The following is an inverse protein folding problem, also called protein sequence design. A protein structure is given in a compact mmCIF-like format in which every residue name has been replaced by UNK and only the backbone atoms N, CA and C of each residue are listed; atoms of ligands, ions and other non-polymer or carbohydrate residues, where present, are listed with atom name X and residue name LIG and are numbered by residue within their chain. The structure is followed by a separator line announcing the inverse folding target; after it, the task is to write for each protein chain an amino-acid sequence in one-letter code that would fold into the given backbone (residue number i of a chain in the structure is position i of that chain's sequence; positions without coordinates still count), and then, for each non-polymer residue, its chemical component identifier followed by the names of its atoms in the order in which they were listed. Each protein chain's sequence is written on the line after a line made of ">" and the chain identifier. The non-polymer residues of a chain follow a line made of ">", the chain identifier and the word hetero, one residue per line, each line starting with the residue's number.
data_IF_929188825278
#
_entry.id   IF_929188825278
#
_cell.length_a   1.000
_cell.length_b   1.000
_cell.length_c   1.000
_cell.angle_alpha   90.00
_cell.angle_beta   90.00
_cell.angle_gamma   90.00
#
_symmetry.space_group_name_H-M   'P 1'
#
loop_
_entity.id
_entity.type
_entity.pdbx_description
1 polymer ?
#
# COMPACT_ATOMS: atom_id res chain seq x y z
N UNK A 1 4.35 25.08 -9.92
CA UNK A 1 4.17 24.03 -8.64
C UNK A 1 4.60 22.81 -8.69
N UNK A 2 5.01 22.09 -8.15
CA UNK A 2 5.10 20.33 -8.43
C UNK A 2 3.66 19.70 -8.70
N UNK A 3 3.95 19.12 -9.79
CA UNK A 3 2.92 18.35 -10.21
C UNK A 3 3.08 17.56 -9.20
N UNK A 4 1.37 16.74 -8.84
CA UNK A 4 0.79 15.68 -7.55
C UNK A 4 1.48 14.34 -8.29
N UNK A 5 1.05 14.42 -9.70
CA UNK A 5 1.92 13.07 -10.27
C UNK A 5 3.30 12.87 -9.67
N UNK A 6 4.24 13.77 -10.23
CA UNK A 6 5.48 13.94 -9.65
C UNK A 6 6.01 13.95 -8.33
N UNK A 7 5.22 14.40 -7.79
CA UNK A 7 5.23 13.51 -6.19
C UNK A 7 5.10 12.73 -5.55
N UNK A 8 4.20 11.53 -6.42
CA UNK A 8 3.94 10.46 -6.05
C UNK A 8 4.87 9.43 -7.05
N UNK A 9 5.40 9.87 -8.16
CA UNK A 9 6.56 9.24 -8.68
C UNK A 9 8.25 9.07 -8.02
N UNK A 10 7.83 10.15 -7.30
CA UNK A 10 9.09 10.70 -6.18
C UNK A 10 8.78 9.47 -5.15
N UNK A 11 7.29 9.75 -4.52
CA UNK A 11 7.39 9.08 -3.54
C UNK A 11 7.75 6.88 -3.53
N UNK A 12 7.44 6.44 -4.73
CA UNK A 12 7.68 5.39 -5.02
C UNK A 12 9.15 5.21 -5.57
N UNK A 13 9.63 6.12 -5.75
CA UNK A 13 11.23 5.94 -5.71
C UNK A 13 11.88 6.03 -4.74
N UNK A 14 11.62 6.71 -3.15
CA UNK A 14 12.08 6.71 -2.21
C UNK A 14 11.31 4.95 -1.37
N UNK A 15 10.53 4.61 -1.95
CA UNK A 15 9.94 3.26 -1.26
C UNK A 15 10.50 2.11 -2.17
N UNK A 16 11.08 2.26 -3.59
CA UNK A 16 11.89 1.36 -4.52
C UNK A 16 13.14 1.13 -3.46
N UNK A 17 14.14 2.49 -3.26
CA UNK A 17 15.30 1.82 -2.65
C UNK A 17 14.73 1.37 -1.19
N UNK A 18 13.96 1.75 -0.52
CA UNK A 18 13.89 0.81 0.82
C UNK A 18 13.36 -0.27 1.00
N UNK A 19 12.54 -0.68 -0.24
CA UNK A 19 12.52 -2.20 -0.59
C UNK A 19 13.90 -2.63 -0.84
N UNK A 20 15.07 -2.26 -1.76
CA UNK A 20 15.89 -2.64 -2.13
C UNK A 20 16.88 -3.08 -0.71
N UNK A 21 17.16 -2.19 -0.15
CA UNK A 21 17.51 -2.35 1.43
C UNK A 21 16.66 -3.58 2.53
N UNK A 22 15.27 -3.68 2.19
CA UNK A 22 14.74 -4.50 3.16
C UNK A 22 14.51 -5.62 2.62
N UNK A 23 14.71 -5.85 0.96
CA UNK A 23 14.45 -7.26 0.69
C UNK A 23 12.89 -8.00 0.46
N UNK A 24 13.36 -8.73 -0.71
CA UNK A 24 12.07 -9.02 -1.40
C UNK A 24 11.25 -9.61 -0.71
N UNK A 25 11.67 -10.73 0.19
CA UNK A 25 9.96 -11.29 1.46
C UNK A 25 9.54 -10.53 2.34
N UNK A 26 10.47 -9.91 3.01
CA UNK A 26 10.00 -8.47 3.39
C UNK A 26 8.71 -7.85 3.49
N UNK A 27 9.19 -7.44 1.88
CA UNK A 27 8.23 -6.40 1.06
C UNK A 27 6.75 -7.24 0.97
N UNK A 28 7.36 -8.40 0.65
CA UNK A 28 5.95 -9.21 0.20
C UNK A 28 4.98 -9.80 1.35
N UNK A 29 5.49 -9.37 2.40
CA UNK A 29 4.66 -9.42 3.27
C UNK A 29 3.88 -8.48 4.24
N UNK A 30 4.54 -6.94 3.48
CA UNK A 30 4.20 -5.69 3.67
C UNK A 30 2.99 -5.91 2.45
N UNK A 31 3.41 -5.96 1.46
CA UNK A 31 2.38 -6.30 0.33
C UNK A 31 1.12 -6.96 0.69
N UNK A 32 1.09 -8.01 1.05
CA UNK A 32 -0.20 -8.50 1.78
C UNK A 32 -0.66 -7.66 3.21
N UNK A 33 -0.39 -7.41 3.61
CA UNK A 33 -0.81 -6.21 4.73
C UNK A 33 -1.34 -4.62 4.20
N UNK A 34 -0.78 -4.28 3.57
CA UNK A 34 -1.30 -3.21 2.52
C UNK A 34 -2.67 -3.45 1.98
N UNK A 35 -2.59 -4.33 1.36
CA UNK A 35 -3.75 -4.91 0.32
C UNK A 35 -4.89 -5.47 1.43
N UNK A 36 -4.63 -5.74 2.47
CA UNK A 36 -5.50 -6.14 3.52
C UNK A 36 -6.46 -4.93 4.23
N UNK A 37 -5.18 -4.05 4.22
CA UNK A 37 -5.27 -2.59 4.95
C UNK A 37 -6.40 -1.94 4.23
N UNK A 38 -5.99 -1.71 2.32
CA UNK A 38 -6.43 -1.02 1.52
C UNK A 38 -8.29 -2.14 1.10
N UNK A 39 -8.35 -3.35 1.45
CA UNK A 39 -9.72 -4.04 1.44
C UNK A 39 -10.49 -3.89 2.22
N UNK A 40 -10.20 -3.69 3.67
CA UNK A 40 -10.79 -3.09 5.21
C UNK A 40 -11.71 -1.69 4.44
N UNK A 41 -10.51 -0.99 4.10
CA UNK A 41 -10.70 0.56 4.08
C UNK A 41 -11.97 0.45 2.88
N UNK A 42 -12.25 -0.28 1.67
CA UNK A 42 -12.98 -0.30 0.71
C UNK A 42 -14.28 -1.00 1.27
N UNK A 43 -14.31 -2.24 1.46
CA UNK A 43 -15.38 -2.67 1.69
C UNK A 43 -15.95 -2.53 3.18
N UNK A 44 -15.51 -2.16 3.98
CA UNK A 44 -16.29 -1.58 5.26
C UNK A 44 -16.04 -0.32 5.30
N UNK A 45 -16.43 0.73 4.27
CA UNK A 45 -16.18 1.97 3.90
C UNK A 45 -17.44 2.98 4.59
N UNK A 46 -18.29 1.87 4.33
CA UNK A 46 -19.75 2.37 5.57
C UNK A 46 -19.93 2.68 7.01
N UNK A 47 -18.76 1.72 7.39
CA UNK A 47 -18.54 2.29 9.17
C UNK A 47 -17.98 3.17 9.25
N UNK A 48 -16.90 3.35 7.97
CA UNK A 48 -16.13 4.87 8.27
C UNK A 48 -17.26 6.00 8.26
N UNK A 49 -18.04 5.73 7.25
CA UNK A 49 -19.28 6.70 6.90
C UNK A 49 -20.08 6.97 8.13
N UNK A 50 -19.93 6.36 8.83
CA UNK A 50 -20.89 6.61 10.75
C UNK A 50 -19.68 6.84 10.93
N UNK A 51 -18.43 6.74 11.95
CA UNK A 51 -17.56 7.02 12.26
C UNK A 51 -17.62 8.34 12.23
N UNK A 52 -16.91 8.67 11.03
CA UNK A 52 -16.35 9.95 10.60
C UNK A 52 -17.39 10.86 9.98
N UNK A 53 -18.72 10.71 9.97
CA UNK A 53 -19.34 11.17 9.50
C UNK A 53 -19.62 12.10 7.89
N UNK A 54 -20.06 11.19 6.78
CA UNK A 54 -20.04 11.59 5.70
C UNK A 54 -20.07 13.12 4.84
N UNK A 55 -20.71 13.70 6.18
CA UNK A 55 -20.83 15.31 6.01
C UNK A 55 -19.44 16.22 6.47
N UNK A 56 -18.68 15.63 6.52
CA UNK A 56 -17.12 15.99 6.63
C UNK A 56 -15.98 15.64 5.93
N UNK A 57 -16.07 16.32 4.67
CA UNK A 57 -14.89 15.45 3.78
C UNK A 57 -13.78 15.24 4.08
N UNK A 58 -13.10 16.14 4.91
CA UNK A 58 -11.94 16.20 5.43
C UNK A 58 -11.52 15.58 6.91
N UNK A 59 -12.79 15.29 7.80
CA UNK A 59 -12.59 14.22 8.64
C UNK A 59 -12.11 12.98 7.85
N UNK A 60 -13.09 12.38 7.15
CA UNK A 60 -12.93 11.50 6.42
C UNK A 60 -11.92 11.23 6.03
N UNK A 61 -11.50 11.87 5.16
CA UNK A 61 -10.34 12.13 4.77
C UNK A 61 -8.95 11.70 5.34
N UNK A 62 -9.09 12.20 6.88
CA UNK A 62 -8.00 12.33 7.64
C UNK A 62 -7.86 10.83 8.65
N UNK A 63 -9.33 10.58 8.24
CA UNK A 63 -9.50 9.15 9.37
C UNK A 63 -9.20 7.49 8.46
N UNK A 64 -9.25 7.79 6.77
CA UNK A 64 -8.75 7.07 5.98
C UNK A 64 -7.51 7.09 5.57
N UNK A 65 -6.84 8.38 5.72
CA UNK A 65 -5.30 8.31 5.73
C UNK A 65 -4.68 7.75 6.87
N UNK A 66 -5.09 8.40 8.05
CA UNK A 66 -4.17 7.41 9.05
C UNK A 66 -4.61 5.99 9.40
N UNK A 67 -5.91 5.47 9.45
CA UNK A 67 -5.98 4.16 8.74
C UNK A 67 -5.27 3.49 8.28
N UNK A 68 -5.16 4.07 6.90
CA UNK A 68 -4.25 3.26 6.01
C UNK A 68 -2.53 3.26 6.10
N UNK A 69 -2.25 4.42 6.99
CA UNK A 69 -0.65 4.85 7.37
C UNK A 69 -0.70 3.67 8.49
N UNK A 70 -1.46 3.46 9.64
CA UNK A 70 -1.36 3.21 10.99
C UNK A 70 -0.85 1.28 10.30
N UNK A 71 -1.99 0.64 9.77
CA UNK A 71 -1.78 -0.60 9.04
C UNK A 71 -1.05 -0.93 8.39
N UNK A 72 -0.72 -0.20 7.35
CA UNK A 72 0.72 -0.44 6.81
C UNK A 72 1.60 -0.23 7.37
N UNK A 73 1.49 0.78 8.64
CA UNK A 73 3.01 0.72 9.40
C UNK A 73 3.12 -0.65 10.81
N UNK A 74 1.95 -1.02 11.01
CA UNK A 74 1.84 -2.57 11.82
C UNK A 74 1.77 -3.28 10.33
N UNK A 75 1.25 -3.63 9.29
CA UNK A 75 2.05 -4.39 8.22
C UNK A 75 3.77 -5.07 8.10
N UNK A 76 4.19 -3.72 8.24
CA UNK A 76 6.03 -3.33 8.16
C UNK A 76 6.33 -3.63 9.66
N UNK A 77 5.84 -3.42 10.78
CA UNK A 77 7.25 -3.88 11.73
C UNK A 77 7.03 -5.39 12.23
N UNK A 78 5.39 -5.83 11.69
CA UNK A 78 5.58 -7.32 11.67
C UNK A 78 6.77 -8.54 11.55
N UNK A 79 7.46 -8.66 12.25
CA UNK A 79 9.13 -9.41 12.18
C UNK A 79 8.21 -10.42 11.02
N UNK A 80 9.08 -11.57 9.99
CA UNK A 80 8.72 -12.29 9.20
C UNK A 80 9.17 -13.47 9.74
N UNK A 81 8.24 -13.52 11.09
CA UNK A 81 8.63 -15.05 12.13
C UNK A 81 7.86 -16.25 11.69
N UNK A 82 6.73 -15.69 10.89
CA UNK A 82 5.40 -16.60 11.06
C UNK A 82 5.56 -17.32 9.23
N UNK A 83 6.49 -16.93 8.04
CA UNK A 83 6.83 -17.14 6.90
C UNK A 83 7.98 -18.07 6.35
N UNK A 84 8.46 -18.26 7.26
CA UNK A 84 9.98 -18.58 7.51
C UNK A 84 9.64 -20.10 7.71
N UNK A 85 9.85 -20.95 6.71
CA UNK A 85 9.95 -22.16 7.45
C UNK A 85 10.96 -22.98 8.39
N UNK A 86 10.53 -23.41 9.50
CA UNK A 86 11.15 -23.93 10.67
C UNK A 86 13.28 -24.28 10.19
N UNK A 87 12.83 -24.96 9.13
CA UNK A 87 14.16 -25.21 8.57
C UNK A 87 14.78 -24.17 8.12
N UNK A 88 15.12 -22.81 8.42
CA UNK A 88 15.57 -21.56 7.97
C UNK A 88 16.24 -20.66 9.19
N UNK A 89 15.15 -20.94 10.46
CA UNK A 89 15.45 -20.68 12.04
C UNK A 89 17.28 -20.52 12.06
N UNK A 90 17.94 -20.52 12.14
CA UNK A 90 19.19 -19.98 12.82
C UNK A 90 19.09 -20.12 14.53
N UNK A 91 20.21 -20.89 15.01
CA UNK A 91 20.09 -21.26 16.34
C UNK A 91 19.97 -20.03 17.54
N UNK A 92 20.03 -18.51 16.62
CA UNK A 92 20.19 -17.68 17.38
C UNK A 92 18.66 -16.77 16.78
N UNK A 93 17.84 -17.33 16.06
CA UNK A 93 15.98 -16.62 15.78
C UNK A 93 16.79 -15.84 14.68
N UNK A 94 18.00 -15.42 14.27
CA UNK A 94 18.19 -14.99 12.65
C UNK A 94 17.48 -15.79 11.59
N UNK A 95 16.69 -15.46 11.34
CA UNK A 95 16.37 -15.87 9.91
C UNK A 95 17.09 -15.68 8.74
N UNK A 96 17.88 -16.77 8.95
CA UNK A 96 18.83 -17.06 7.35
C UNK A 96 17.97 -17.15 5.88
N UNK A 97 16.55 -16.22 5.48
CA UNK A 97 16.21 -16.84 4.06
C UNK A 97 17.20 -17.48 3.25
N UNK A 98 17.08 -18.74 2.35
CA UNK A 98 17.54 -18.96 1.03
C UNK A 98 17.96 -18.14 0.38
N UNK A 99 18.39 -17.08 0.01
CA UNK A 99 18.76 -16.06 -1.23
C UNK A 99 18.59 -14.54 -0.86
N UNK A 100 19.03 -14.44 0.43
CA UNK A 100 18.81 -13.22 0.93
C UNK A 100 20.04 -12.54 0.84
N UNK A 101 21.08 -12.95 -0.60
CA UNK A 101 22.31 -12.62 -0.51
C UNK A 101 22.61 -12.04 -2.11
N UNK A 102 21.97 -12.51 -2.60
CA UNK A 102 21.97 -12.53 -4.09
C UNK A 102 21.40 -11.12 -4.51
N UNK A 103 22.05 -10.40 -5.60
CA UNK A 103 21.53 -9.11 -6.02
C UNK A 103 20.34 -8.89 -6.63
N UNK A 104 19.83 -10.31 -7.20
CA UNK A 104 18.46 -10.27 -7.99
C UNK A 104 17.59 -10.11 -6.80
N UNK A 105 17.60 -10.31 -6.02
CA UNK A 105 16.09 -10.68 -4.66
C UNK A 105 16.52 -8.72 -4.41
N UNK A 106 17.48 -8.45 -4.00
CA UNK A 106 17.54 -7.02 -3.96
C UNK A 106 16.50 -6.12 -5.40
N UNK A 107 16.92 -6.20 -6.07
CA UNK A 107 15.93 -5.70 -7.22
C UNK A 107 14.51 -6.26 -7.29
N UNK A 108 14.29 -6.98 -7.12
CA UNK A 108 13.42 -7.71 -6.99
C UNK A 108 12.29 -6.72 -5.72
N UNK A 109 13.14 -6.91 -4.38
CA UNK A 109 12.81 -5.83 -3.43
C UNK A 109 12.58 -4.43 -3.63
N UNK A 110 13.46 -4.27 -4.61
CA UNK A 110 13.14 -2.51 -4.82
C UNK A 110 11.78 -2.22 -5.95
N UNK A 111 11.55 -3.39 -6.71
CA UNK A 111 10.71 -3.18 -7.75
C UNK A 111 9.33 -3.81 -6.66
N UNK A 112 9.38 -4.23 -5.75
CA UNK A 112 7.68 -4.91 -4.89
C UNK A 112 8.04 -3.66 -4.00
N UNK A 113 9.24 -3.25 -3.41
CA UNK A 113 8.91 -1.80 -2.35
C UNK A 113 8.12 -0.33 -3.66
N UNK A 114 8.77 -0.49 -4.45
CA UNK A 114 8.14 0.71 -5.85
C UNK A 114 6.49 0.56 -5.70
N UNK A 115 6.27 -0.97 -6.50
CA UNK A 115 5.13 -1.07 -6.04
C UNK A 115 4.02 -0.77 -5.37
N UNK A 116 4.70 -0.99 -3.74
CA UNK A 116 3.82 -0.87 -2.36
C UNK A 116 3.82 0.16 -1.98
N UNK A 117 4.85 1.79 -2.39
CA UNK A 117 4.72 2.90 -1.96
C UNK A 117 3.97 3.31 -3.21
N UNK A 118 3.66 3.18 -4.82
CA UNK A 118 2.46 3.24 -5.00
C UNK A 118 1.13 2.86 -4.81
N UNK A 119 1.09 1.17 -3.89
CA UNK A 119 -0.56 1.08 -3.40
C UNK A 119 -0.54 2.09 -2.54
N UNK A 120 0.57 2.44 -1.72
CA UNK A 120 -0.12 3.56 -0.43
C UNK A 120 0.00 5.01 -0.68
N UNK A 121 0.55 5.40 -1.38
CA UNK A 121 0.43 7.00 -2.10
C UNK A 121 -0.43 7.02 -2.88
N UNK A 122 -0.41 6.23 -3.86
CA UNK A 122 -1.73 6.01 -4.45
C UNK A 122 -3.22 6.35 -4.18
N UNK A 123 -3.13 5.36 -3.39
CA UNK A 123 -4.45 5.11 -2.19
C UNK A 123 -4.40 6.57 -1.70
N UNK A 124 -3.66 6.79 -0.90
CA UNK A 124 -4.26 8.21 -0.39
C UNK A 124 -4.67 9.46 -1.24
N UNK A 125 -3.69 9.44 -2.23
CA UNK A 125 -4.08 10.32 -3.49
C UNK A 125 -5.73 9.71 -4.00
N UNK A 126 -6.02 8.43 -3.92
CA UNK A 126 -7.25 8.00 -4.44
C UNK A 126 -8.54 8.57 -3.83
N UNK A 127 -7.56 8.33 -2.15
CA UNK A 127 -8.94 9.08 -1.19
C UNK A 127 -9.66 10.42 -1.26
N UNK A 128 -8.21 11.07 -1.15
CA UNK A 128 -8.34 12.72 -1.49
C UNK A 128 -9.43 12.91 -3.06
N UNK A 129 -8.72 12.39 -4.08
CA UNK A 129 -9.58 12.47 -5.22
C UNK A 129 -11.48 12.28 -5.40
N UNK A 130 -11.92 10.83 -4.50
CA UNK A 130 -12.98 10.42 -4.31
C UNK A 130 -13.72 11.50 -3.22
N UNK A 131 -12.97 12.70 -2.69
CA UNK A 131 -13.42 13.21 -1.68
C UNK A 131 -13.37 14.91 -2.15
N UNK A 132 -13.00 15.25 -3.31
CA UNK A 132 -12.93 16.33 -4.09
C UNK A 132 -11.93 17.19 -3.62
N UNK A 133 -10.83 16.42 -2.86
CA UNK A 133 -9.91 17.43 -2.52
C UNK A 133 -9.79 18.28 -1.42
N UNK A 134 -10.29 17.49 0.06
CA UNK A 134 -10.90 18.16 0.86
C UNK A 134 -9.42 18.81 1.85
N UNK A 135 -8.26 19.03 1.15
CA UNK A 135 -7.09 20.06 2.29
C UNK A 135 -6.51 20.72 1.20
N UNK A 136 -7.58 21.59 0.18
CA UNK A 136 -7.86 23.24 -0.70
C UNK A 136 -7.71 23.76 0.64
N UNK A 137 -6.40 24.70 0.78
CA UNK A 137 -5.47 24.77 -0.50
C UNK A 137 -3.84 24.13 -0.40
N UNK A 138 -3.63 23.51 0.29
CA UNK A 138 -2.70 22.62 0.58
C UNK A 138 -2.27 21.75 -0.84
N UNK A 139 -3.58 20.99 -1.21
CA UNK A 139 -3.57 20.07 -2.05
C UNK A 139 -4.82 20.58 -2.98
N UNK A 140 -5.06 20.90 -4.25
CA UNK A 140 -5.19 21.38 -4.83
C UNK A 140 -5.71 20.09 -5.91
N UNK A 141 -7.42 20.47 -6.36
CA UNK A 141 -7.58 19.45 -7.58
C UNK A 141 -6.74 19.38 -9.19
N UNK A 142 -6.22 18.47 -10.03
CA UNK A 142 -5.71 18.56 -11.04
C UNK A 142 -6.25 19.63 -12.05
N UNK A 143 -5.75 20.85 -12.45
CA UNK A 143 -5.96 21.06 -13.76
C UNK A 143 -6.65 20.01 -15.34
N UNK A 144 -7.89 19.96 -15.52
CA UNK A 144 -7.81 19.63 -16.52
C UNK A 144 -6.75 19.18 -17.93
N UNK A 145 -6.28 18.64 -18.61
CA UNK A 145 -4.99 18.56 -19.60
C UNK A 145 -3.65 18.55 -19.06
N UNK A 146 -3.62 18.43 -17.11
CA UNK A 146 -2.36 18.15 -16.98
C UNK A 146 -2.05 16.66 -16.69
N UNK A 147 -0.72 16.79 -16.46
CA UNK A 147 -0.54 15.02 -16.25
C UNK A 147 -0.85 14.24 -15.35
N UNK A 148 -1.01 15.80 -14.05
CA UNK A 148 -1.67 14.99 -12.67
C UNK A 148 -3.06 14.29 -13.04
N UNK A 149 -3.44 15.38 -13.97
CA UNK A 149 -5.31 14.65 -14.26
C UNK A 149 -5.39 13.61 -15.04
N UNK A 150 -4.57 13.32 -16.18
CA UNK A 150 -4.14 11.99 -16.73
C UNK A 150 -4.34 10.68 -15.97
N UNK A 151 -3.30 10.98 -14.96
CA UNK A 151 -2.80 10.19 -13.89
C UNK A 151 -3.53 9.34 -13.18
N UNK A 152 -4.59 10.51 -12.22
CA UNK A 152 -5.68 9.99 -11.52
C UNK A 152 -6.54 8.57 -11.83
N UNK A 153 -6.55 8.38 -13.31
CA UNK A 153 -7.39 7.27 -13.71
C UNK A 153 -6.43 6.59 -13.77
N UNK A 154 -4.99 6.45 -13.47
CA UNK A 154 -4.35 4.83 -13.47
C UNK A 154 -4.17 4.57 -11.42
N UNK A 155 -4.61 5.38 -10.85
CA UNK A 155 -4.21 5.29 -9.49
C UNK A 155 -4.85 3.48 -9.21
N UNK A 156 -4.07 3.37 -8.28
CA UNK A 156 -4.26 2.18 -7.27
C UNK A 156 -5.58 1.64 -7.08
N UNK A 157 -6.38 2.06 -6.75
CA UNK A 157 -7.85 1.59 -6.14
C UNK A 157 -8.72 1.59 -7.35
N UNK A 158 -8.42 2.39 -8.93
CA UNK A 158 -9.40 2.52 -9.93
C UNK A 158 -9.25 1.33 -10.44
N UNK A 159 -8.40 0.43 -10.72
CA UNK A 159 -7.57 -0.59 -11.61
C UNK A 159 -8.37 -2.24 -10.34
N UNK A 160 -7.90 -1.67 -8.96
CA UNK A 160 -8.17 -2.80 -7.87
C UNK A 160 -9.57 -2.95 -7.57
N UNK A 161 -10.51 -1.81 -8.11
CA UNK A 161 -11.98 -2.43 -7.51
C UNK A 161 -12.61 -2.61 -8.67
N UNK A 162 -11.87 -2.35 -10.19
CA UNK A 162 -12.62 -2.88 -11.50
C UNK A 162 -13.07 -4.62 -10.90
N UNK A 163 -14.04 -5.00 -11.00
CA UNK A 163 -14.58 -6.69 -11.10
C UNK A 163 -13.93 -6.95 -9.55
N UNK A 164 -14.18 -6.22 -8.78
CA UNK A 164 -13.75 -6.97 -7.38
C UNK A 164 -12.32 -7.33 -7.02
N UNK A 165 -11.57 -6.77 -8.31
CA UNK A 165 -10.05 -7.52 -7.94
C UNK A 165 -9.00 -7.42 -6.81
N UNK A 166 -9.86 -6.41 -5.85
CA UNK A 166 -9.15 -6.75 -4.67
C UNK A 166 -9.59 -7.48 -3.52
N UNK A 167 -11.08 -7.78 -3.68
CA UNK A 167 -11.41 -8.97 -2.76
C UNK A 167 -11.31 -10.03 -3.41
N UNK A 168 -10.85 -10.43 -4.67
CA UNK A 168 -10.03 -11.75 -5.21
C UNK A 168 -8.69 -12.26 -4.33
N UNK A 169 -7.74 -11.00 -4.85
CA UNK A 169 -6.62 -11.12 -4.53
C UNK A 169 -6.43 -11.09 -2.87
N UNK A 170 -7.15 -10.46 -1.81
CA UNK A 170 -7.23 -10.88 -0.75
C UNK A 170 -7.96 -12.38 -0.44
N UNK A 171 -9.06 -12.59 -0.73
CA UNK A 171 -9.41 -14.11 -0.63
C UNK A 171 -8.06 -15.17 -1.04
N UNK A 172 -7.76 -14.80 -2.57
CA UNK A 172 -6.50 -15.52 -2.67
C UNK A 172 -5.29 -15.71 -1.13
N UNK A 173 -4.58 -14.43 -1.03
CA UNK A 173 -3.61 -14.15 -0.01
C UNK A 173 -4.04 -15.19 1.45
N UNK A 174 -5.40 -15.20 1.55
CA UNK A 174 -5.89 -15.67 2.69
C UNK A 174 -6.15 -17.14 2.30
N UNK A 175 -5.91 -17.63 1.54
CA UNK A 175 -6.53 -19.03 1.13
C UNK A 175 -4.50 -19.56 0.99
N UNK A 176 -3.91 -19.07 0.39
CA UNK A 176 -2.67 -19.41 0.81
C UNK A 176 -1.88 -19.26 2.10
N UNK A 177 -2.30 -18.67 2.68
CA UNK A 177 -2.04 -18.38 4.79
C UNK A 177 -2.56 -19.64 4.68
N UNK A 178 -3.86 -20.19 4.65
CA UNK A 178 -4.14 -21.27 5.25
C UNK A 178 -3.84 -22.25 4.96
N UNK A 179 -4.01 -22.48 3.46
CA UNK A 179 -2.59 -24.11 3.10
C UNK A 179 -1.48 -23.81 3.66
N UNK A 180 -0.82 -22.79 3.90
CA UNK A 180 0.72 -22.99 4.00
C UNK A 180 0.90 -23.27 5.22
N UNK A 181 -0.06 -23.43 5.96
CA UNK A 181 0.06 -23.34 7.81
C UNK A 181 -0.40 -25.38 7.75
#
# INVERSE_FOLDING_TARGET
>A
MMELSFFLRLCIGFFAVIGYLRGFYKEFVGLAGIMLSLFILTEFSWIFDFVAGRSNPTLRFLFDALLLIALTFFSYQQAPTTFVPSRYRGRRGEVRLPGQEGWQTRSLGALLGGFNGYLVVGSLWYFMDQLEYPLDPLFMMPALGTESADFVSRLPLVWLQQFNLLTWLVAGLFLIIIIAR
#
